data_IF_656422194913
#
_entry.id   IF_656422194913
#
_cell.length_a   1.000
_cell.length_b   1.000
_cell.length_c   1.000
_cell.angle_alpha   90.00
_cell.angle_beta   90.00
_cell.angle_gamma   90.00
#
_symmetry.space_group_name_H-M   'P 1'
#
loop_
_entity.id
_entity.type
_entity.pdbx_description
1 polymer ?
#
# COMPACT_ATOMS: atom_id res chain seq x y z
N UNK A 1 -23.60 -9.56 7.57
CA UNK A 1 -22.41 -9.75 7.55
C UNK A 1 -21.87 -10.60 6.43
N UNK A 2 -22.71 -11.09 5.07
CA UNK A 2 -21.99 -11.77 4.27
C UNK A 2 -21.40 -10.84 3.60
N UNK A 3 -21.90 -9.74 3.24
CA UNK A 3 -21.35 -8.74 2.41
C UNK A 3 -19.96 -8.30 2.58
N UNK A 4 -19.83 -7.96 3.72
CA UNK A 4 -18.59 -7.44 4.66
C UNK A 4 -17.81 -8.00 4.86
N UNK A 5 -17.87 -9.07 4.65
CA UNK A 5 -16.61 -10.06 4.84
C UNK A 5 -15.45 -9.94 3.68
N UNK A 6 -16.21 -10.25 2.30
CA UNK A 6 -15.45 -10.52 1.15
C UNK A 6 -14.79 -8.19 0.79
N UNK A 7 -16.09 -7.65 1.11
CA UNK A 7 -14.60 -6.18 1.40
C UNK A 7 -13.83 -5.98 2.21
N UNK A 8 -13.66 -6.47 3.53
CA UNK A 8 -12.87 -6.28 4.48
C UNK A 8 -11.36 -7.57 3.84
N UNK A 9 -11.33 -8.46 3.34
CA UNK A 9 -10.53 -9.21 2.86
C UNK A 9 -10.00 -8.48 1.58
N UNK A 10 -10.96 -8.03 0.53
CA UNK A 10 -10.12 -7.38 -0.59
C UNK A 10 -9.14 -6.02 0.14
N UNK A 11 -9.72 -5.30 1.25
CA UNK A 11 -8.72 -4.31 1.86
C UNK A 11 -7.55 -4.57 1.55
N UNK A 12 -7.56 -6.30 2.91
CA UNK A 12 -6.38 -6.94 3.45
C UNK A 12 -5.52 -7.12 2.29
N UNK A 13 -6.04 -7.59 0.51
CA UNK A 13 -5.19 -8.00 -0.35
C UNK A 13 -4.39 -6.97 -0.36
N UNK A 14 -5.04 -5.35 -0.92
CA UNK A 14 -5.02 -4.57 -0.84
C UNK A 14 -3.57 -3.68 -0.28
N UNK A 15 -3.83 -4.32 0.95
CA UNK A 15 -3.04 -3.63 1.89
C UNK A 15 -1.75 -4.52 1.92
N UNK A 16 -1.59 -5.72 1.86
CA UNK A 16 -0.82 -6.47 1.18
C UNK A 16 0.15 -6.27 0.67
N UNK A 17 -0.65 -5.99 -0.79
CA UNK A 17 0.50 -5.62 -2.10
C UNK A 17 1.15 -3.81 -1.48
N UNK A 18 0.62 -3.29 -1.63
CA UNK A 18 0.97 -1.94 -1.15
C UNK A 18 2.29 -2.50 -0.07
N UNK A 19 1.85 -2.91 0.85
CA UNK A 19 3.21 -2.79 2.08
C UNK A 19 4.24 -4.03 1.49
N UNK A 20 4.18 -5.29 0.54
CA UNK A 20 4.94 -5.66 -0.52
C UNK A 20 5.51 -4.60 -1.16
N UNK A 21 5.60 -3.93 -1.81
CA UNK A 21 5.91 -2.34 -2.88
C UNK A 21 6.68 -1.65 -2.04
N UNK A 22 6.18 -1.19 -0.66
CA UNK A 22 7.07 -0.44 -0.08
C UNK A 22 8.28 -1.10 0.60
N UNK A 23 8.51 -2.28 1.40
CA UNK A 23 8.92 -3.10 1.90
C UNK A 23 10.01 -3.41 1.26
N UNK A 24 9.46 -3.70 -0.28
CA UNK A 24 10.95 -4.28 -1.30
C UNK A 24 11.59 -2.79 -1.54
N UNK A 25 11.08 -1.65 -1.58
CA UNK A 25 11.85 -0.18 -2.17
C UNK A 25 12.76 -0.36 -0.77
N UNK A 26 12.17 -0.35 0.58
CA UNK A 26 13.28 0.34 1.13
C UNK A 26 14.28 -0.67 1.55
N UNK A 27 13.84 -2.19 1.37
CA UNK A 27 15.46 -3.49 1.41
C UNK A 27 16.10 -3.10 0.50
N UNK A 28 15.63 -2.44 -0.86
CA UNK A 28 16.58 -2.07 -2.00
C UNK A 28 17.91 -0.76 -1.52
N UNK A 29 16.68 0.39 -1.04
CA UNK A 29 17.20 1.47 -0.54
C UNK A 29 18.08 1.88 0.46
N UNK A 30 18.06 0.30 1.38
CA UNK A 30 18.89 -0.17 2.60
C UNK A 30 20.52 -0.57 2.13
N UNK A 31 20.68 -0.88 1.07
CA UNK A 31 21.65 -1.50 0.81
C UNK A 31 22.68 -0.06 -0.13
N UNK A 32 24.06 0.07 0.90
CA UNK A 32 24.29 1.26 0.60
C UNK A 32 25.58 1.08 0.12
N UNK A 33 26.00 0.60 -0.89
CA UNK A 33 26.63 -0.11 -2.09
C UNK A 33 25.65 0.48 -3.37
N UNK A 34 24.60 0.48 -3.00
CA UNK A 34 23.91 1.50 -4.44
C UNK A 34 24.06 2.95 -4.07
N UNK A 35 23.91 3.27 -5.56
CA UNK A 35 23.59 4.70 -5.86
C UNK A 35 21.99 4.56 -5.70
N UNK A 36 21.06 6.15 -5.70
CA UNK A 36 20.03 6.56 -5.85
C UNK A 36 19.17 5.67 -7.24
N UNK A 37 19.68 6.07 -8.42
CA UNK A 37 19.57 5.67 -9.66
C UNK A 37 20.05 4.09 -10.17
N UNK A 38 20.32 3.36 -9.40
CA UNK A 38 20.63 2.09 -9.34
C UNK A 38 19.74 1.39 -8.03
N UNK A 39 19.43 1.56 -7.14
CA UNK A 39 18.27 1.20 -6.32
C UNK A 39 16.74 1.11 -7.14
N UNK A 40 16.83 3.02 -7.47
CA UNK A 40 15.72 2.86 -8.29
C UNK A 40 15.45 1.69 -9.55
N UNK A 41 16.64 1.37 -10.03
CA UNK A 41 16.57 0.47 -11.64
C UNK A 41 16.32 -0.55 -10.41
N UNK A 42 17.38 -1.32 -9.62
CA UNK A 42 16.90 -2.29 -9.19
C UNK A 42 15.57 -2.73 -9.01
N UNK A 43 15.00 -1.81 -8.07
CA UNK A 43 13.44 -1.85 -8.09
C UNK A 43 12.49 -2.17 -9.49
N UNK A 44 12.95 -1.49 -10.07
CA UNK A 44 11.97 -1.48 -11.26
C UNK A 44 11.91 -2.75 -11.88
N UNK A 45 13.42 -3.37 -12.04
CA UNK A 45 14.00 -4.50 -12.93
C UNK A 45 12.50 -5.88 -11.89
N UNK A 46 12.22 -5.61 -10.66
CA UNK A 46 11.42 -6.68 -10.16
C UNK A 46 9.72 -6.55 -10.60
N UNK A 47 9.62 -5.71 -11.54
CA UNK A 47 8.31 -5.88 -12.43
C UNK A 47 8.20 -5.58 -13.86
N UNK A 48 7.10 -5.87 -14.61
CA UNK A 48 7.20 -6.54 -15.55
C UNK A 48 7.39 -5.03 -16.54
N UNK A 49 7.79 -5.19 -17.49
CA UNK A 49 8.44 -3.35 -18.16
C UNK A 49 6.63 -2.21 -18.58
N UNK A 50 5.82 -3.09 -18.25
CA UNK A 50 4.89 -2.26 -19.03
C UNK A 50 4.17 -1.37 -17.29
N UNK A 51 4.65 -1.87 -16.46
CA UNK A 51 4.25 -1.40 -15.02
C UNK A 51 5.71 -0.57 -14.27
N UNK A 52 6.84 -0.82 -15.27
CA UNK A 52 8.37 -0.35 -14.49
C UNK A 52 9.16 0.84 -14.76
N UNK A 53 7.83 1.63 -14.30
CA UNK A 53 7.97 2.91 -13.93
C UNK A 53 6.94 3.80 -12.66
N UNK A 54 8.38 4.73 -11.65
CA UNK A 54 8.51 4.87 -10.39
C UNK A 54 7.37 5.46 -10.50
N UNK A 55 6.93 6.46 -11.09
CA UNK A 55 5.47 7.20 -11.28
C UNK A 55 4.15 6.52 -11.40
N UNK A 56 4.62 5.17 -12.12
CA UNK A 56 3.13 4.74 -12.06
C UNK A 56 3.10 3.71 -11.32
N UNK A 57 4.22 3.06 -10.70
CA UNK A 57 4.12 1.92 -9.33
C UNK A 57 3.77 3.04 -8.02
N UNK A 58 4.38 4.32 -7.94
CA UNK A 58 3.58 4.99 -6.92
C UNK A 58 2.30 5.59 -6.72
N UNK A 59 1.48 5.82 -8.21
CA UNK A 59 0.16 6.17 -8.12
C UNK A 59 -0.46 4.98 -8.28
N UNK A 60 -0.34 4.01 -8.27
CA UNK A 60 -1.06 2.63 -8.40
C UNK A 60 -1.24 2.24 -6.55
N UNK A 61 0.26 2.29 -5.96
CA UNK A 61 0.05 2.26 -4.40
C UNK A 61 -0.62 3.52 -4.19
N UNK A 62 -0.49 4.52 -4.28
CA UNK A 62 -1.73 5.34 -3.73
C UNK A 62 -3.33 5.12 -4.26
N UNK A 63 -3.84 4.29 -5.24
CA UNK A 63 -5.01 3.86 -5.56
C UNK A 63 -5.47 3.14 -4.88
N UNK A 64 -4.09 2.29 -4.39
CA UNK A 64 -4.41 0.73 -4.00
C UNK A 64 -4.72 1.56 -2.42
N UNK A 65 -3.82 2.14 -1.86
CA UNK A 65 -4.01 2.29 -0.29
C UNK A 65 -5.40 3.16 -0.20
N UNK A 66 -6.10 4.01 -1.24
CA UNK A 66 -6.98 4.73 -0.91
C UNK A 66 -8.32 4.18 -0.83
N UNK A 67 -8.59 2.81 -1.70
CA UNK A 67 -9.33 1.84 -2.16
C UNK A 67 -8.80 0.76 -0.67
N UNK A 68 -7.80 0.21 -0.32
CA UNK A 68 -7.83 -0.36 1.15
C UNK A 68 -8.74 0.04 2.10
N UNK A 69 -7.85 1.84 2.19
CA UNK A 69 -8.74 2.71 3.65
C UNK A 69 -10.25 2.84 3.32
N UNK A 70 -10.92 2.96 1.75
CA UNK A 70 -12.23 3.17 2.22
C UNK A 70 -12.40 1.89 2.40
N UNK A 71 -12.67 0.88 1.96
CA UNK A 71 -12.95 -0.60 2.42
C UNK A 71 -12.93 -0.60 3.61
N UNK A 72 -11.83 -0.07 4.81
CA UNK A 72 -11.84 -0.35 6.07
C UNK A 72 -12.62 0.87 6.23
N UNK A 73 -12.65 1.92 6.17
CA UNK A 73 -13.34 3.06 6.92
C UNK A 73 -15.16 2.22 6.79
N UNK A 74 -15.48 2.12 5.26
CA UNK A 74 -16.39 1.52 5.45
C UNK A 74 -16.95 0.36 6.32
N UNK A 75 -16.25 -0.60 6.33
CA UNK A 75 -16.21 -1.80 7.35
C UNK A 75 -16.29 -1.02 8.99
N UNK A 76 -15.64 -0.34 9.28
CA UNK A 76 -15.44 0.26 10.70
C UNK A 76 -16.79 0.47 11.23
N UNK A 77 -17.60 0.63 10.42
CA UNK A 77 -19.60 1.06 10.83
C UNK A 77 -20.11 0.37 11.29
N UNK A 78 -19.87 -0.54 10.50
CA UNK A 78 -21.16 -2.31 10.71
C UNK A 78 -20.06 -3.19 11.66
N UNK A 79 -18.93 -3.12 11.60
CA UNK A 79 -17.71 -4.10 12.85
C UNK A 79 -17.82 -3.57 14.10
N UNK A 80 -18.33 -4.47 14.76
CA UNK A 80 -18.17 -3.69 16.58
C UNK A 80 -17.19 -3.69 17.16
N UNK A 81 -16.49 -3.75 18.58
CA UNK A 81 -15.81 -4.49 19.32
C UNK A 81 -13.83 -4.34 18.25
N UNK A 82 -13.50 -5.45 18.61
CA UNK A 82 -11.89 -5.34 18.06
C UNK A 82 -11.81 -5.20 16.91
N UNK A 83 -12.67 -5.80 15.70
CA UNK A 83 -12.81 -5.49 14.42
C UNK A 83 -12.71 -4.48 14.01
N UNK A 84 -14.01 -3.93 14.57
CA UNK A 84 -14.40 -2.42 14.05
C UNK A 84 -12.88 -1.11 14.32
N UNK A 85 -12.09 -1.90 15.70
CA UNK A 85 -11.16 -0.94 16.02
C UNK A 85 -10.05 -1.35 15.15
N UNK A 86 -9.62 -2.35 14.71
CA UNK A 86 -8.93 -3.31 13.67
C UNK A 86 -8.95 -2.00 12.60
N UNK A 87 -9.77 -2.37 11.78
CA UNK A 87 -10.63 -1.66 10.69
C UNK A 87 -10.70 0.33 10.72
N UNK A 88 -10.44 0.76 11.66
CA UNK A 88 -10.40 2.17 12.07
C UNK A 88 -8.93 2.20 12.19
N UNK A 89 -7.68 1.59 12.56
CA UNK A 89 -6.91 1.68 12.80
C UNK A 89 -5.99 1.53 11.21
N UNK A 90 -6.26 0.39 10.42
CA UNK A 90 -6.11 0.15 9.16
C UNK A 90 -6.43 1.69 8.18
N UNK A 91 -7.28 1.70 8.42
CA UNK A 91 -7.97 3.22 7.24
C UNK A 91 -6.74 4.23 7.59
N UNK A 92 -6.58 4.71 9.06
CA UNK A 92 -5.95 5.36 9.49
C UNK A 92 -4.21 5.16 8.90
N UNK A 93 -4.01 3.86 9.00
CA UNK A 93 -2.76 3.88 8.50
C UNK A 93 -2.29 3.86 7.18
N UNK A 94 -3.71 3.82 6.30
CA UNK A 94 -3.39 3.87 4.74
C UNK A 94 -3.74 5.53 4.87
N UNK A 95 -4.19 6.39 5.16
CA UNK A 95 -4.02 7.76 5.00
C UNK A 95 -2.94 8.21 5.08
N UNK A 96 -2.10 7.68 6.67
CA UNK A 96 -0.60 8.20 6.60
C UNK A 96 0.42 7.68 5.34
N UNK A 97 0.15 6.57 5.10
CA UNK A 97 0.51 5.83 3.53
C UNK A 97 0.23 6.58 2.24
N UNK A 98 -1.31 7.05 2.16
CA UNK A 98 -1.24 7.74 0.76
C UNK A 98 -0.30 9.39 1.22
N UNK A 99 -0.68 10.26 2.25
CA UNK A 99 0.33 11.06 2.48
C UNK A 99 2.00 10.84 2.41
N UNK A 100 2.72 9.65 2.93
CA UNK A 100 3.77 9.16 2.72
C UNK A 100 4.05 9.24 1.26
N UNK A 101 3.32 8.41 0.11
CA UNK A 101 3.31 8.26 -1.23
C UNK A 101 3.47 9.22 -1.76
N UNK A 102 3.06 10.45 -1.28
CA UNK A 102 2.94 11.81 -2.00
C UNK A 102 3.84 12.61 -1.99
N UNK A 103 4.94 12.29 -0.76
CA UNK A 103 5.81 12.98 -0.44
C UNK A 103 7.42 11.86 -0.78
N UNK A 104 6.77 10.42 -1.29
CA UNK A 104 7.79 9.63 -1.21
C UNK A 104 7.55 8.74 -2.47
N UNK A 105 6.73 9.53 -3.60
CA UNK A 105 7.40 9.73 -4.62
C UNK A 105 8.65 9.57 -4.91
N UNK A 106 9.55 8.15 -5.18
CA UNK A 106 10.47 8.22 -5.47
C UNK A 106 11.16 9.42 -6.12
#
# INVERSE_FOLDING_TARGET
MKRILPLFLFGLVLTIMVFYNLVLWWVICSDTSLSLDQAKQAYLYRYPGFVADALLLTLLDIVMSAAAGLCFFRNRQILSGTWGLLAKGFAVVHLILICWLVFSLM
#
